data_IF_213568797520
#
_entry.id   IF_213568797520
#
_cell.length_a   1.000
_cell.length_b   1.000
_cell.length_c   1.000
_cell.angle_alpha   90.00
_cell.angle_beta   90.00
_cell.angle_gamma   90.00
#
_symmetry.space_group_name_H-M   'P 1'
#
loop_
_entity.id
_entity.type
_entity.pdbx_description
1 polymer ?
#
# COMPACT_ATOMS: atom_id res chain seq x y z
N UNK A 1 -10.29 18.95 -2.00
CA UNK A 1 -8.46 18.32 -1.62
C UNK A 1 -8.18 20.24 -1.74
N UNK A 2 -8.00 21.00 -2.55
CA UNK A 2 -7.45 22.37 -3.06
C UNK A 2 -8.09 23.29 -1.33
N UNK A 3 -9.19 23.02 -1.24
CA UNK A 3 -9.79 24.25 -0.30
C UNK A 3 -9.53 23.72 1.13
N UNK A 4 -9.56 22.40 1.37
CA UNK A 4 -8.17 22.12 2.79
C UNK A 4 -7.25 22.30 3.27
N UNK A 5 -6.56 22.48 2.12
CA UNK A 5 -4.97 22.92 2.26
C UNK A 5 -4.95 24.36 2.10
N UNK A 6 -5.64 24.72 1.37
CA UNK A 6 -5.71 26.51 1.94
C UNK A 6 -6.37 26.94 3.07
N UNK A 7 -7.51 26.18 4.15
CA UNK A 7 -8.04 26.64 5.46
C UNK A 7 -6.95 26.42 6.13
N UNK A 8 -6.42 25.06 5.86
CA UNK A 8 -5.64 24.49 6.98
C UNK A 8 -4.19 24.18 6.46
N UNK A 9 -3.53 25.32 6.53
CA UNK A 9 -2.10 25.27 5.99
C UNK A 9 -1.09 25.22 6.66
N UNK A 10 -0.57 24.09 6.45
CA UNK A 10 0.46 23.52 7.55
C UNK A 10 0.08 22.15 8.37
N UNK A 11 -0.73 21.90 7.83
CA UNK A 11 -1.31 20.36 8.54
C UNK A 11 -1.05 19.01 7.74
N UNK A 12 -1.65 19.12 6.32
CA UNK A 12 -1.74 17.67 5.83
C UNK A 12 -0.26 17.46 5.18
N UNK A 13 0.02 16.27 4.77
CA UNK A 13 1.04 16.10 3.87
C UNK A 13 0.75 14.76 3.33
N UNK A 14 -0.33 14.11 2.90
CA UNK A 14 -0.99 12.96 2.82
C UNK A 14 -2.39 13.23 2.09
N UNK A 15 -2.95 12.32 1.39
CA UNK A 15 -4.38 12.16 1.43
C UNK A 15 -4.54 10.65 1.60
N UNK A 16 -5.62 10.09 1.95
CA UNK A 16 -5.84 8.52 2.09
C UNK A 16 -6.25 8.64 3.42
N UNK A 17 -6.60 7.27 3.93
CA UNK A 17 -6.87 6.11 2.91
C UNK A 17 -8.08 6.15 1.83
N UNK A 18 -7.73 6.12 0.75
CA UNK A 18 -8.39 5.87 -0.20
C UNK A 18 -8.84 4.02 -0.45
N UNK A 19 -9.96 4.17 0.21
CA UNK A 19 -11.07 2.47 -0.19
C UNK A 19 -11.30 2.34 -1.57
N UNK A 20 -10.77 1.72 -2.26
CA UNK A 20 -11.75 1.17 -3.88
C UNK A 20 -12.44 0.23 -3.91
N UNK A 21 -11.67 -1.23 -3.81
CA UNK A 21 -11.55 -2.60 -3.60
C UNK A 21 -11.15 -3.39 -2.19
N UNK A 22 -12.24 -3.01 -1.58
CA UNK A 22 -11.70 -3.86 0.28
C UNK A 22 -12.90 -4.62 0.50
N UNK A 23 -12.46 -5.72 -0.12
CA UNK A 23 -13.55 -6.75 0.62
C UNK A 23 -14.99 -6.41 0.55
N UNK A 24 -16.09 -6.49 1.57
CA UNK A 24 -17.44 -6.22 1.71
C UNK A 24 -17.64 -4.75 1.88
N UNK A 25 -16.44 -3.70 1.75
CA UNK A 25 -16.68 -2.71 2.16
C UNK A 25 -17.30 -1.64 1.18
N UNK A 26 -16.45 -2.18 0.10
CA UNK A 26 -16.42 -1.32 -1.32
C UNK A 26 -17.98 -1.51 -1.67
N UNK A 27 -19.08 -2.35 -1.61
CA UNK A 27 -20.18 -2.94 -1.96
C UNK A 27 -21.30 -2.13 -1.50
N UNK A 28 -20.74 -1.51 -0.15
CA UNK A 28 -21.50 -0.18 0.63
C UNK A 28 -21.47 1.71 0.19
N UNK A 29 -20.85 1.53 -0.67
CA UNK A 29 -19.82 2.61 -1.19
C UNK A 29 -21.85 3.30 -1.82
N UNK A 30 -22.42 4.27 -1.89
CA UNK A 30 -23.61 4.64 -2.36
C UNK A 30 -23.57 4.96 -3.91
N UNK A 31 -24.25 4.74 -4.63
CA UNK A 31 -24.29 4.95 -6.42
C UNK A 31 -23.01 4.03 -6.42
N UNK A 32 -22.49 3.08 -6.34
CA UNK A 32 -21.88 1.82 -6.91
C UNK A 32 -20.57 2.31 -7.63
N UNK A 33 -18.91 3.77 -7.14
CA UNK A 33 -18.96 4.61 -7.83
C UNK A 33 -17.45 3.61 -7.50
N UNK A 34 -16.84 2.96 -6.31
CA UNK A 34 -15.92 2.85 -6.54
C UNK A 34 -15.29 1.33 -7.30
N UNK A 35 -14.14 2.50 -8.46
CA UNK A 35 -13.63 1.73 -9.49
C UNK A 35 -12.17 2.70 -9.21
N UNK A 36 -11.41 1.75 -10.09
CA UNK A 36 -9.91 2.71 -10.46
C UNK A 36 -10.25 3.03 -11.90
N UNK A 37 -11.12 2.84 -12.28
CA UNK A 37 -11.65 3.74 -13.89
C UNK A 37 -12.55 5.31 -13.48
N UNK A 38 -12.40 5.37 -12.22
CA UNK A 38 -13.25 6.66 -11.92
C UNK A 38 -12.59 7.75 -12.08
N UNK A 39 -12.54 8.37 -13.47
CA UNK A 39 -11.99 9.79 -13.55
C UNK A 39 -11.93 10.47 -12.42
N UNK A 40 -12.48 10.87 -11.58
CA UNK A 40 -12.43 11.64 -9.99
C UNK A 40 -11.04 11.27 -9.70
N UNK A 41 -10.61 9.99 -9.83
CA UNK A 41 -9.32 9.33 -8.98
C UNK A 41 -8.36 9.78 -9.75
N UNK A 42 -8.05 10.40 -11.52
CA UNK A 42 -7.17 10.45 -11.97
C UNK A 42 -7.24 12.20 -11.87
N UNK A 43 -8.03 12.89 -11.33
CA UNK A 43 -8.18 14.10 -11.12
C UNK A 43 -7.19 14.46 -9.41
N UNK A 44 -7.93 13.59 -8.53
CA UNK A 44 -7.02 13.59 -7.58
C UNK A 44 -5.54 13.07 -7.64
N UNK A 45 -5.11 12.09 -8.17
CA UNK A 45 -3.79 11.76 -8.48
C UNK A 45 -2.92 13.40 -8.88
N UNK A 46 -3.56 13.56 -10.14
CA UNK A 46 -2.79 14.62 -11.08
C UNK A 46 -2.84 15.66 -9.91
N UNK A 47 -3.44 16.01 -8.83
CA UNK A 47 -3.64 17.00 -7.85
C UNK A 47 -2.50 16.74 -6.88
N UNK A 48 -2.53 15.37 -6.59
CA UNK A 48 -1.67 15.21 -5.93
C UNK A 48 0.00 15.47 -6.28
N UNK A 49 0.31 15.18 -7.28
CA UNK A 49 1.45 15.13 -8.36
C UNK A 49 1.97 16.87 -8.24
N UNK A 50 0.71 17.62 -8.66
CA UNK A 50 0.84 19.17 -8.16
C UNK A 50 1.53 19.61 -7.08
N UNK A 51 0.80 19.05 -5.92
CA UNK A 51 1.21 19.91 -4.45
C UNK A 51 2.16 19.04 -3.56
N UNK A 52 2.38 17.77 -4.60
CA UNK A 52 3.17 17.04 -3.43
C UNK A 52 2.73 16.08 -2.51
N UNK A 53 1.38 16.21 -2.55
CA UNK A 53 1.08 14.87 -1.56
C UNK A 53 1.35 13.63 -1.95
N UNK A 54 1.57 12.93 -0.66
CA UNK A 54 1.32 11.66 -0.47
C UNK A 54 -0.29 11.23 -0.58
N UNK A 55 -0.14 9.71 -1.63
CA UNK A 55 -1.49 9.20 -1.95
C UNK A 55 -1.38 7.76 -0.46
N UNK A 56 -2.27 7.55 0.21
CA UNK A 56 -2.48 6.30 0.46
C UNK A 56 -3.44 5.77 -0.66
N UNK A 57 -3.46 4.14 -0.90
CA UNK A 57 -4.58 3.67 -1.53
C UNK A 57 -5.08 2.52 -1.19
N UNK A 58 -6.34 2.41 -0.82
CA UNK A 58 -6.37 0.45 -0.20
C UNK A 58 -6.78 0.11 -1.38
N UNK A 59 -6.49 -1.01 -2.40
CA UNK A 59 -6.81 -1.81 -3.32
C UNK A 59 -6.70 -3.43 -3.09
N UNK A 60 -7.67 -3.96 -3.12
CA UNK A 60 -7.31 -5.13 -3.01
C UNK A 60 -6.97 -5.99 -3.92
N UNK A 61 -5.68 -6.71 -3.70
CA UNK A 61 -5.08 -7.53 -5.56
C UNK A 61 -6.09 -8.44 -6.00
N UNK A 62 -7.24 -8.88 -5.38
CA UNK A 62 -8.37 -9.63 -6.27
C UNK A 62 -9.68 -9.44 -5.88
N UNK A 63 -10.64 -10.05 -6.06
CA UNK A 63 -12.05 -10.19 -5.53
C UNK A 63 -11.99 -10.85 -4.60
N UNK A 64 -13.21 -10.69 -3.74
CA UNK A 64 -13.00 -11.43 -2.36
C UNK A 64 -13.50 -13.23 -3.15
N UNK A 65 -12.97 -14.15 -2.13
CA UNK A 65 -13.31 -15.39 -2.83
C UNK A 65 -13.11 -15.79 -4.05
N UNK A 66 -11.73 -14.87 -4.89
CA UNK A 66 -11.56 -15.14 -6.11
C UNK A 66 -10.97 -16.79 -6.30
N UNK A 67 -11.38 -17.45 -7.43
CA UNK A 67 -10.91 -18.86 -7.43
C UNK A 67 -9.43 -18.74 -7.89
N UNK A 68 -8.53 -19.86 -6.94
CA UNK A 68 -7.17 -19.92 -6.59
C UNK A 68 -6.76 -20.43 -7.76
N UNK A 69 -5.55 -19.58 -8.55
CA UNK A 69 -4.65 -20.00 -9.63
C UNK A 69 -5.24 -19.17 -11.15
N UNK A 70 -6.22 -18.25 -10.47
CA UNK A 70 -6.78 -17.22 -12.03
C UNK A 70 -5.71 -15.90 -11.08
N UNK A 71 -5.83 -14.96 -12.77
CA UNK A 71 -5.03 -13.93 -12.59
C UNK A 71 -6.30 -12.82 -11.49
N UNK A 72 -5.45 -12.38 -10.79
CA UNK A 72 -6.15 -11.40 -9.95
C UNK A 72 -6.88 -10.03 -10.77
N UNK A 73 -8.19 -10.16 -10.90
CA UNK A 73 -8.79 -9.21 -11.49
C UNK A 73 -8.53 -7.37 -11.02
N UNK A 74 -8.25 -7.00 -9.92
CA UNK A 74 -7.92 -5.87 -9.71
C UNK A 74 -6.57 -5.62 -9.59
N UNK A 75 -5.81 -6.52 -9.68
CA UNK A 75 -4.21 -6.44 -9.91
C UNK A 75 -3.94 -5.47 -11.50
N UNK A 76 -4.61 -6.47 -12.35
CA UNK A 76 -4.12 -5.16 -13.67
C UNK A 76 -4.80 -3.78 -13.85
N UNK A 77 -6.08 -3.62 -13.29
CA UNK A 77 -6.54 -2.34 -13.36
C UNK A 77 -5.80 -1.32 -12.51
N UNK A 78 -5.19 -1.94 -11.34
CA UNK A 78 -4.19 -1.26 -10.34
C UNK A 78 -3.04 -0.33 -11.03
N UNK A 79 -2.40 -1.66 -11.70
CA UNK A 79 -1.12 -1.26 -12.70
C UNK A 79 -1.53 -0.05 -13.56
N UNK A 80 -2.77 -0.12 -14.17
CA UNK A 80 -2.71 0.40 -15.18
C UNK A 80 -3.22 2.21 -14.47
N UNK A 81 -3.78 2.13 -13.60
CA UNK A 81 -3.55 3.50 -13.16
C UNK A 81 -2.68 3.90 -12.31
N UNK A 82 -2.05 2.83 -11.94
CA UNK A 82 -0.11 3.39 -11.70
C UNK A 82 0.89 3.49 -12.52
N UNK A 83 0.34 2.85 -13.97
CA UNK A 83 1.40 3.68 -14.66
C UNK A 83 0.76 5.10 -15.18
N UNK A 84 -0.71 5.27 -14.93
CA UNK A 84 -0.88 6.69 -15.94
C UNK A 84 -0.42 8.21 -15.03
N UNK A 85 -0.09 7.23 -13.50
CA UNK A 85 0.24 8.10 -12.71
C UNK A 85 1.39 8.50 -11.88
N UNK A 86 2.78 8.48 -12.89
CA UNK A 86 4.00 7.98 -12.33
C UNK A 86 4.31 9.59 -11.63
N UNK A 87 4.00 10.76 -11.49
CA UNK A 87 4.42 11.90 -10.88
C UNK A 87 3.78 11.94 -9.42
N UNK A 88 3.03 10.81 -8.80
CA UNK A 88 1.85 10.82 -7.92
C UNK A 88 2.90 9.84 -6.89
N UNK A 89 3.21 10.47 -5.85
CA UNK A 89 3.56 9.16 -4.68
C UNK A 89 2.64 8.19 -4.17
N UNK A 90 2.27 7.38 -4.39
CA UNK A 90 1.75 6.53 -4.10
C UNK A 90 2.28 5.06 -3.29
N UNK A 91 1.21 5.08 -1.93
CA UNK A 91 1.65 3.77 -0.83
C UNK A 91 0.45 3.43 -0.89
N UNK A 92 0.64 2.08 -1.97
CA UNK A 92 -0.41 0.69 -1.82
C UNK A 92 -0.08 -0.23 -0.14
N UNK A 93 -1.75 0.55 0.30
CA UNK A 93 -1.91 -0.15 2.05
C UNK A 93 -1.81 -1.61 1.63
N UNK A 94 -1.20 -2.38 2.78
CA UNK A 94 -1.69 -4.10 3.11
C UNK A 94 -1.04 -4.84 2.39
N UNK A 95 -0.34 -4.39 0.61
CA UNK A 95 0.23 -5.05 0.11
C UNK A 95 -0.84 -5.65 -1.26
N UNK A 96 -2.04 -4.95 -0.86
CA UNK A 96 -3.45 -5.58 -1.42
C UNK A 96 -3.69 -6.69 -1.05
N UNK A 97 -3.31 -7.35 0.46
CA UNK A 97 -3.64 -7.79 0.91
C UNK A 97 -5.47 -7.63 1.89
N UNK A 98 -6.27 -8.74 1.72
CA UNK A 98 -7.23 -8.60 2.72
C UNK A 98 -8.06 -9.66 3.72
N UNK A 99 -9.01 -9.81 4.44
CA UNK A 99 -9.43 -10.61 4.79
C UNK A 99 -9.61 -11.91 4.17
N UNK A 100 -10.32 -11.60 3.12
CA UNK A 100 -10.61 -12.57 2.04
C UNK A 100 -10.02 -12.68 0.86
N UNK A 101 -9.05 -12.00 0.50
CA UNK A 101 -8.02 -12.11 -0.70
C UNK A 101 -6.94 -13.30 0.36
N UNK A 102 -7.09 -14.46 -0.39
CA UNK A 102 -5.89 -15.40 -0.05
C UNK A 102 -4.46 -15.20 -0.93
N UNK A 103 -3.52 -15.14 -0.59
CA UNK A 103 -2.52 -15.11 -1.17
C UNK A 103 -2.61 -15.94 -1.86
N UNK A 104 -1.87 -16.25 -3.54
CA UNK A 104 -2.19 -17.35 -4.23
C UNK A 104 -0.67 -17.86 -4.01
N UNK A 105 -1.19 -19.23 -3.00
CA UNK A 105 -0.14 -19.81 -2.63
C UNK A 105 0.87 -20.69 -4.50
N UNK A 106 1.81 -20.68 -4.59
CA UNK A 106 2.60 -21.69 -5.38
C UNK A 106 2.65 -23.10 -5.17
N UNK A 107 0.95 -23.18 -5.78
CA UNK A 107 0.83 -24.89 -5.39
C UNK A 107 1.92 -25.53 -6.15
N UNK A 108 2.57 -25.95 -5.43
CA UNK A 108 3.76 -27.06 -6.44
C UNK A 108 3.35 -28.83 -6.19
N UNK A 109 2.11 -28.30 -6.83
CA UNK A 109 1.13 -29.70 -7.93
C UNK A 109 2.36 -30.03 -8.90
N UNK A 110 2.81 -30.74 -8.23
CA UNK A 110 3.79 -32.05 -9.05
C UNK A 110 3.52 -32.12 -10.81
N UNK A 111 2.49 -31.59 -11.55
CA UNK A 111 2.03 -31.77 -12.86
C UNK A 111 1.68 -30.94 -13.56
N UNK A 112 1.92 -29.79 -13.20
CA UNK A 112 1.38 -28.24 -14.30
C UNK A 112 2.61 -27.55 -14.42
N UNK A 113 2.80 -27.36 -15.47
CA UNK A 113 4.62 -26.40 -15.87
C UNK A 113 4.25 -25.02 -15.74
N UNK A 114 2.66 -24.50 -15.48
CA UNK A 114 2.36 -23.02 -15.13
C UNK A 114 2.08 -23.21 -13.37
N UNK A 115 3.03 -22.27 -13.21
CA UNK A 115 2.69 -22.45 -11.90
C UNK A 115 1.96 -21.00 -11.77
N UNK A 116 0.88 -20.35 -11.27
CA UNK A 116 0.13 -18.87 -11.16
C UNK A 116 1.39 -18.18 -10.15
N UNK A 117 1.70 -16.65 -10.00
CA UNK A 117 2.61 -16.22 -9.86
C UNK A 117 2.26 -15.88 -8.18
N UNK A 118 2.97 -16.41 -7.36
CA UNK A 118 2.24 -16.32 -5.83
C UNK A 118 2.49 -14.09 -5.45
N UNK A 119 1.98 -13.70 -4.06
CA UNK A 119 1.52 -12.96 -3.55
C UNK A 119 2.93 -11.97 -4.05
N UNK A 120 4.01 -12.65 -3.44
CA UNK A 120 5.30 -11.97 -3.50
C UNK A 120 5.94 -11.82 -4.71
N UNK A 121 5.71 -12.69 -5.54
CA UNK A 121 6.04 -12.58 -7.18
C UNK A 121 5.26 -11.45 -7.68
N UNK A 122 4.52 -11.40 -7.40
CA UNK A 122 3.29 -10.14 -7.76
C UNK A 122 3.74 -8.61 -7.93
N UNK A 123 3.87 -8.73 -6.01
CA UNK A 123 5.12 -7.78 -5.68
C UNK A 123 6.46 -7.49 -6.15
N UNK A 124 7.26 -8.53 -5.99
CA UNK A 124 8.73 -8.62 -6.85
C UNK A 124 8.48 -7.67 -8.46
N UNK A 125 7.56 -8.43 -9.11
CA UNK A 125 6.96 -7.79 -10.43
C UNK A 125 6.90 -6.45 -10.51
N UNK A 126 5.95 -5.59 -9.58
CA UNK A 126 6.00 -4.12 -9.43
C UNK A 126 7.22 -3.51 -9.14
N UNK A 127 7.90 -4.46 -7.98
CA UNK A 127 9.14 -3.37 -7.42
C UNK A 127 10.26 -3.70 -8.28
N UNK A 128 10.65 -4.22 -9.62
CA UNK A 128 11.32 -4.62 -10.43
C UNK A 128 10.74 -3.44 -12.15
N UNK A 129 10.16 -3.70 -12.06
CA UNK A 129 9.42 -2.69 -12.96
C UNK A 129 9.73 -1.07 -13.02
N UNK A 130 10.54 -0.60 -13.41
CA UNK A 130 11.16 0.42 -13.31
C UNK A 130 9.89 2.02 -13.74
N UNK A 131 8.59 1.12 -14.28
CA UNK A 131 7.24 1.84 -14.47
C UNK A 131 6.45 2.27 -13.02
N UNK A 132 7.15 1.88 -12.28
CA UNK A 132 6.16 1.73 -10.55
C UNK A 132 7.21 2.48 -9.26
N UNK A 133 8.42 2.91 -9.86
CA UNK A 133 8.97 3.60 -8.91
C UNK A 133 8.78 4.72 -7.98
N UNK A 134 7.77 5.49 -8.26
CA UNK A 134 6.83 6.13 -7.45
C UNK A 134 5.95 5.40 -6.41
N UNK A 135 5.97 4.09 -6.35
CA UNK A 135 5.05 3.55 -6.01
C UNK A 135 5.66 2.68 -4.66
N UNK A 136 5.16 3.10 -3.19
CA UNK A 136 5.57 2.31 -2.47
C UNK A 136 4.10 1.36 -1.63
N UNK A 137 4.75 0.49 -0.56
CA UNK A 137 4.11 -0.42 -0.37
C UNK A 137 3.93 -0.34 1.17
N UNK A 138 2.47 -0.23 2.19
CA UNK A 138 2.51 -0.35 3.52
C UNK A 138 2.18 -2.01 3.90
N UNK A 139 3.30 -2.73 4.97
CA UNK A 139 2.99 -3.86 5.54
C UNK A 139 2.14 -3.66 6.74
N UNK A 140 1.40 -3.02 6.99
CA UNK A 140 0.68 -2.85 8.32
C UNK A 140 -0.73 -3.07 8.37
N UNK A 141 -1.45 -3.81 9.14
CA UNK A 141 -2.24 -4.59 9.86
C UNK A 141 -2.47 -5.77 10.20
N UNK A 142 -2.95 -6.63 10.98
CA UNK A 142 -2.64 -7.86 12.02
C UNK A 142 -3.36 -8.92 10.53
N UNK A 143 -3.97 -8.67 9.43
CA UNK A 143 -5.10 -9.18 8.99
C UNK A 143 -3.33 -10.33 8.10
N UNK A 144 -2.52 -8.48 7.60
CA UNK A 144 -1.30 -8.76 6.61
C UNK A 144 0.01 -9.75 7.76
N UNK A 145 -0.21 -9.08 9.16
CA UNK A 145 0.73 -10.37 10.13
C UNK A 145 0.56 -11.77 9.83
N UNK A 146 -0.80 -11.87 9.70
CA UNK A 146 -1.58 -13.36 9.44
C UNK A 146 -0.85 -13.90 8.44
N UNK A 147 -0.68 -13.54 7.18
CA UNK A 147 0.17 -13.95 5.81
C UNK A 147 1.36 -14.24 5.90
N UNK A 148 1.98 -12.84 6.80
CA UNK A 148 3.50 -12.91 6.50
C UNK A 148 4.03 -13.60 7.40
N UNK A 149 3.38 -14.32 8.80
CA UNK A 149 4.04 -15.03 9.68
C UNK A 149 3.66 -16.53 9.52
N UNK A 150 2.64 -16.89 8.44
CA UNK A 150 2.27 -18.10 8.49
C UNK A 150 2.25 -19.14 8.56
N UNK A 151 3.76 -19.08 7.66
CA UNK A 151 4.97 -20.30 7.55
C UNK A 151 5.75 -20.26 7.71
N UNK A 152 6.91 -20.71 7.80
CA UNK A 152 8.30 -19.92 7.46
C UNK A 152 8.58 -19.87 6.63
N UNK A 153 7.94 -20.33 4.83
CA UNK A 153 8.90 -20.30 3.65
C UNK A 153 8.09 -18.75 3.52
N UNK A 154 6.88 -18.33 4.15
CA UNK A 154 6.17 -17.05 3.55
C UNK A 154 7.00 -16.14 4.64
N UNK A 155 7.40 -16.74 5.48
CA UNK A 155 8.20 -15.46 6.33
C UNK A 155 9.87 -15.25 5.82
N UNK A 156 10.06 -15.97 4.96
CA UNK A 156 11.00 -16.30 4.42
C UNK A 156 11.30 -15.42 3.52
N UNK A 157 10.34 -15.43 2.42
CA UNK A 157 10.14 -14.75 1.21
C UNK A 157 10.15 -13.25 1.49
N UNK A 158 8.68 -13.32 2.43
CA UNK A 158 9.05 -11.84 2.77
C UNK A 158 9.99 -11.22 3.33
N UNK A 159 10.75 -11.68 4.30
CA UNK A 159 12.10 -10.90 4.68
C UNK A 159 13.06 -11.02 3.77
N UNK A 160 13.14 -11.62 2.81
CA UNK A 160 13.97 -11.69 1.39
C UNK A 160 13.74 -10.56 0.59
N UNK A 161 12.75 -10.30 0.29
CA UNK A 161 12.14 -9.25 -0.50
C UNK A 161 12.03 -7.76 -0.12
N UNK A 162 11.92 -7.53 1.58
CA UNK A 162 12.41 -6.43 2.11
C UNK A 162 13.46 -6.37 2.32
N UNK A 163 14.69 -6.96 2.61
CA UNK A 163 15.69 -7.03 2.36
C UNK A 163 16.03 -6.57 1.40
N UNK A 164 16.03 -6.93 -0.22
CA UNK A 164 16.10 -6.43 -1.91
C UNK A 164 15.66 -5.42 -1.59
N UNK A 165 14.22 -4.46 -1.29
CA UNK A 165 13.82 -3.30 -1.79
C UNK A 165 13.73 -2.60 -0.29
N UNK A 166 14.80 -2.48 0.52
CA UNK A 166 14.15 -1.97 1.68
C UNK A 166 14.01 -0.45 1.66
N UNK A 167 13.68 0.64 0.69
CA UNK A 167 13.54 1.54 0.28
C UNK A 167 11.76 1.23 -0.35
N UNK A 168 11.50 0.70 -0.05
CA UNK A 168 10.20 0.58 -1.17
C UNK A 168 9.14 0.06 0.36
N UNK A 169 9.30 -0.19 1.25
CA UNK A 169 8.17 -0.99 2.01
C UNK A 169 8.01 0.09 3.46
N UNK A 170 7.17 -0.02 3.92
CA UNK A 170 6.84 0.96 5.13
C UNK A 170 6.03 0.01 6.31
N UNK A 171 6.32 0.22 7.55
CA UNK A 171 4.99 -0.40 8.28
C UNK A 171 4.24 0.09 9.43
N UNK A 172 2.78 -0.34 9.31
CA UNK A 172 2.11 0.54 10.34
C UNK A 172 1.18 -0.33 11.18
N UNK A 173 0.41 -0.05 11.53
CA UNK A 173 -0.54 -1.24 12.20
C UNK A 173 -1.61 -1.10 12.23
N UNK A 174 -2.16 -0.09 11.62
CA UNK A 174 -3.93 -0.04 11.29
C UNK A 174 -5.02 -0.67 12.13
N UNK A 175 -4.60 -0.40 13.52
CA UNK A 175 -5.11 -0.75 14.35
C UNK A 175 -6.16 0.23 14.69
N UNK A 176 -7.28 0.32 14.49
CA UNK A 176 -8.66 0.98 14.64
C UNK A 176 -9.09 1.48 15.96
N UNK A 177 -8.92 2.38 16.72
CA UNK A 177 -9.60 2.67 17.77
C UNK A 177 -8.91 1.56 18.87
N UNK A 178 -8.03 1.49 19.39
CA UNK A 178 -7.56 -0.13 20.19
C UNK A 178 -7.88 0.60 21.70
N UNK A 179 -8.62 -0.03 22.72
CA UNK A 179 -9.31 -0.03 23.75
C UNK A 179 -8.10 0.32 24.85
N UNK A 180 -7.16 -0.58 24.80
CA UNK A 180 -5.40 -0.64 25.64
C UNK A 180 -4.24 -0.18 24.67
N UNK A 181 -3.23 -0.04 24.94
CA UNK A 181 -1.82 0.51 24.47
C UNK A 181 -1.31 -1.24 23.95
N UNK A 182 -1.67 -2.51 25.09
CA UNK A 182 -1.52 -3.43 24.62
C UNK A 182 -2.13 -3.93 23.59
N UNK A 183 -3.18 -3.93 23.16
CA UNK A 183 -4.06 -4.27 21.50
C UNK A 183 -4.02 -3.05 20.55
N UNK A 184 -2.91 -2.21 20.99
CA UNK A 184 -2.38 -1.17 20.28
C UNK A 184 -0.88 -2.05 19.80
N UNK A 185 -0.26 -1.96 20.94
CA UNK A 185 1.34 -2.90 20.40
C UNK A 185 1.26 -4.23 20.14
N UNK A 186 -0.10 -5.13 20.22
CA UNK A 186 -0.28 -6.64 19.62
C UNK A 186 0.13 -6.84 18.03
N UNK A 187 -0.49 -5.93 17.74
CA UNK A 187 -0.76 -5.55 16.18
C UNK A 187 0.94 -5.48 15.43
N UNK A 188 2.28 -4.87 16.28
CA UNK A 188 3.01 -4.58 16.10
C UNK A 188 4.13 -5.85 16.72
N UNK A 189 3.41 -6.63 17.71
CA UNK A 189 4.60 -7.35 18.08
C UNK A 189 3.91 -9.19 17.38
N UNK A 190 2.93 -9.28 16.66
CA UNK A 190 2.72 -10.40 15.49
C UNK A 190 3.70 -10.10 14.16
N UNK A 191 4.55 -9.24 13.99
CA UNK A 191 5.92 -8.85 13.50
C UNK A 191 7.21 -9.18 13.84
N UNK A 192 7.36 -9.85 15.21
CA UNK A 192 8.99 -9.95 15.59
C UNK A 192 9.08 -10.86 14.72
N UNK A 193 8.65 -11.73 14.14
CA UNK A 193 9.30 -13.09 13.43
C UNK A 193 10.17 -12.26 12.41
N UNK A 194 9.18 -11.30 11.52
CA UNK A 194 9.91 -10.73 10.52
C UNK A 194 10.96 -9.70 10.81
N UNK A 195 10.83 -9.01 12.02
CA UNK A 195 11.97 -7.88 12.44
C UNK A 195 13.02 -9.12 12.68
N UNK A 196 13.26 -10.24 13.40
CA UNK A 196 14.38 -10.69 13.34
C UNK A 196 15.20 -11.23 11.94
N UNK A 197 14.42 -11.39 10.47
CA UNK A 197 15.19 -11.91 9.46
C UNK A 197 15.30 -10.56 8.85
N UNK A 198 15.04 -9.37 8.89
CA UNK A 198 15.94 -8.41 8.30
C UNK A 198 17.54 -7.43 8.99
N UNK A 199 17.85 -7.36 7.30
CA UNK A 199 19.07 -6.71 8.02
C UNK A 199 18.89 -5.63 8.69
N UNK A 200 20.10 -4.83 9.76
CA UNK A 200 19.68 -3.42 10.11
C UNK A 200 19.03 -2.31 9.44
N UNK A 201 20.28 -2.37 8.08
CA UNK A 201 19.35 -1.11 7.41
C UNK A 201 18.03 -1.05 6.96
N UNK A 202 17.73 -2.54 6.39
CA UNK A 202 16.08 -2.84 6.04
C UNK A 202 15.51 -2.80 7.54
N UNK A 203 15.37 -3.13 8.38
CA UNK A 203 14.88 -2.74 9.60
C UNK A 203 14.25 -1.60 10.20
N UNK A 204 15.56 -0.60 9.80
CA UNK A 204 15.63 0.48 10.26
C UNK A 204 14.25 1.12 9.28
N UNK A 205 14.75 1.15 7.96
CA UNK A 205 14.33 1.99 6.69
C UNK A 205 12.53 1.43 7.12
N UNK A 206 12.30 0.55 7.07
CA UNK A 206 10.61 -0.46 6.81
C UNK A 206 10.00 -0.06 8.32
N UNK A 207 10.30 0.47 9.37
CA UNK A 207 10.11 0.43 10.49
C UNK A 207 9.56 1.67 10.76
N UNK A 208 10.86 2.62 9.93
CA UNK A 208 10.66 4.60 10.46
C UNK A 208 11.61 4.99 8.94
N UNK A 209 12.17 4.83 9.05
CA UNK A 209 13.10 5.74 8.08
C UNK A 209 12.54 6.10 7.01
N UNK A 210 11.35 5.28 6.07
CA UNK A 210 11.09 5.15 4.62
C UNK A 210 9.37 6.49 5.18
N UNK A 211 8.77 6.07 5.81
CA UNK A 211 7.76 6.95 6.44
C UNK A 211 8.27 8.51 6.74
N UNK A 212 9.30 8.85 7.20
CA UNK A 212 9.97 9.65 7.97
C UNK A 212 10.29 10.64 6.43
N UNK A 213 11.08 9.76 5.58
CA UNK A 213 11.93 10.73 4.49
C UNK A 213 10.58 10.79 3.32
N UNK A 214 9.53 10.30 3.08
CA UNK A 214 8.14 10.74 2.33
C UNK A 214 7.79 11.51 2.69
N UNK A 215 7.38 11.46 4.16
CA UNK A 215 6.54 12.35 4.57
C UNK A 215 7.09 13.42 4.79
N UNK A 216 8.30 13.36 4.72
CA UNK A 216 9.31 15.52 4.86
C UNK A 216 9.64 15.62 3.58
N UNK A 217 9.46 14.77 2.26
CA UNK A 217 9.49 15.29 1.30
C UNK A 217 8.04 16.34 1.18
N UNK A 218 7.05 15.26 1.68
CA UNK A 218 5.84 15.61 1.20
C UNK A 218 5.58 16.70 1.89
N UNK A 219 6.10 16.80 3.07
CA UNK A 219 5.99 18.43 3.79
C UNK A 219 6.49 19.27 2.98
N UNK A 220 7.77 19.14 2.47
CA UNK A 220 8.39 20.40 2.18
C UNK A 220 7.77 20.66 0.61
N UNK A 221 7.14 19.64 0.12
CA UNK A 221 6.38 20.23 -1.20
C UNK A 221 5.01 20.65 -1.35
N UNK A 222 4.63 20.31 0.09
CA UNK A 222 3.13 20.93 0.45
C UNK A 222 2.93 21.84 0.74
N UNK A 223 4.20 22.36 1.64
CA UNK A 223 4.54 23.78 2.29
C UNK A 223 4.50 24.65 1.00
N UNK A 224 5.56 24.59 0.02
CA UNK A 224 5.70 25.23 -1.12
C UNK A 224 4.67 25.32 -2.64
N UNK A 225 3.51 24.18 -2.09
CA UNK A 225 2.58 24.36 -2.66
C UNK A 225 1.60 25.75 -1.98
N UNK A 226 1.20 25.17 -0.98
CA UNK A 226 0.58 26.16 -0.18
C UNK A 226 0.81 28.07 -0.30
N UNK A 227 2.38 28.23 -0.03
CA UNK A 227 2.74 29.65 -0.20
C UNK A 227 2.62 29.99 -1.63
N UNK A 228 2.69 29.60 -2.45
CA UNK A 228 2.47 29.51 -3.67
C UNK A 228 1.26 30.06 -4.18
N UNK A 229 0.17 29.33 -3.50
CA UNK A 229 -1.28 29.37 -4.20
C UNK A 229 -2.14 29.99 -2.95
N UNK A 230 -1.40 31.08 -2.21
CA UNK A 230 -2.19 31.32 -0.70
C UNK A 230 -3.17 32.23 -1.29
N UNK A 231 -3.16 33.12 -2.57
CA UNK A 231 -3.85 34.33 -3.10
C UNK A 231 -4.72 33.70 -4.40
N UNK A 232 -5.18 32.27 -4.24
CA UNK A 232 -6.18 32.30 -5.02
C UNK A 232 -7.38 31.42 -4.68
N UNK A 233 -7.95 31.90 -3.51
CA UNK A 233 -9.36 31.67 -3.18
C UNK A 233 -10.00 33.43 -3.02
#
# INVERSE_FOLDING_TARGET
>A
IRRVLTLFPGVFSGIGEFTIHKEFVSSKVAGNVDSLSNPALDRIFEFCAESGLVVILHNDIDMPFAKQGTEPVYLSQLKDVLRRHPKTTIIWAHTGLGRVVNPQRSTASASTTERSPGHIDMLENILSDSAFKHVYFDISWDEVAKYVVATPESLQRTADLLNRYPDRFMFGTDNVAPKTAEAHFKVYEMYAPLWSKLTPEASEKVRKGNYQRLFEDARSKVRAWEKANANTI
#
